data_IF_931073677881
#
_entry.id   IF_931073677881
#
_cell.length_a   1.000
_cell.length_b   1.000
_cell.length_c   1.000
_cell.angle_alpha   90.00
_cell.angle_beta   90.00
_cell.angle_gamma   90.00
#
_symmetry.space_group_name_H-M   'P 1'
#
loop_
_entity.id
_entity.type
_entity.pdbx_description
1 polymer ?
#
# COMPACT_ATOMS: atom_id res chain seq x y z
N UNK A 1 7.48 10.27 7.76
CA UNK A 1 6.92 8.47 7.80
C UNK A 1 5.61 8.57 8.21
N UNK A 2 5.06 7.93 7.67
CA UNK A 2 3.42 8.11 7.59
C UNK A 2 3.23 6.83 8.81
N UNK A 3 2.17 6.83 9.44
CA UNK A 3 1.74 6.21 10.48
C UNK A 3 0.45 5.37 10.42
N UNK A 4 0.69 4.76 10.86
CA UNK A 4 -0.91 3.62 10.41
C UNK A 4 -2.32 4.30 10.78
N UNK A 5 -2.43 4.94 11.86
CA UNK A 5 -3.43 6.10 12.01
C UNK A 5 -3.28 6.86 10.78
N UNK A 6 -2.57 7.68 10.26
CA UNK A 6 -2.52 8.51 9.15
C UNK A 6 -3.01 8.14 8.01
N UNK A 7 -2.73 6.20 7.63
CA UNK A 7 -3.74 5.20 6.85
C UNK A 7 -4.94 5.33 6.98
N UNK A 8 -5.24 4.80 7.91
CA UNK A 8 -6.99 4.36 8.63
C UNK A 8 -7.55 5.95 8.06
N UNK A 9 -6.83 7.19 8.45
CA UNK A 9 -7.65 8.15 8.13
C UNK A 9 -8.05 8.15 6.69
N UNK A 10 -6.86 8.01 5.85
CA UNK A 10 -7.06 8.64 4.22
C UNK A 10 -7.83 7.62 3.54
N UNK A 11 -8.04 5.89 4.24
CA UNK A 11 -8.42 5.08 3.67
C UNK A 11 -10.28 4.85 4.41
N UNK A 12 -10.38 5.19 5.28
CA UNK A 12 -11.23 4.62 6.19
C UNK A 12 -11.46 3.51 6.73
N UNK A 13 -12.31 2.95 7.73
CA UNK A 13 -12.24 1.08 8.26
C UNK A 13 -11.76 1.64 9.57
N UNK A 14 -11.31 0.58 10.05
CA UNK A 14 -11.76 0.36 11.25
C UNK A 14 -10.20 -0.88 11.54
N UNK A 15 -9.51 0.09 12.40
CA UNK A 15 -8.12 -0.60 13.19
C UNK A 15 -8.37 -1.43 14.01
N UNK A 16 -7.53 -2.32 13.98
CA UNK A 16 -6.99 -3.45 15.02
C UNK A 16 -6.09 -3.80 15.25
N UNK A 17 -5.07 -3.66 17.10
CA UNK A 17 -5.80 -2.94 17.66
C UNK A 17 -5.70 -1.39 17.52
N UNK A 18 -6.60 -0.42 18.47
CA UNK A 18 -6.19 0.89 17.81
C UNK A 18 -4.99 1.45 18.29
N UNK A 19 -5.08 0.74 19.74
CA UNK A 19 -3.31 0.78 20.38
C UNK A 19 -2.26 0.94 19.12
N UNK A 20 -2.65 0.46 18.17
CA UNK A 20 -1.12 0.81 16.95
C UNK A 20 -1.21 1.72 16.26
N UNK A 21 -2.03 2.69 16.37
CA UNK A 21 -2.29 3.80 15.60
C UNK A 21 -1.10 4.92 15.21
N UNK A 22 -0.35 4.93 16.42
CA UNK A 22 1.02 6.10 16.15
C UNK A 22 1.88 4.90 15.91
N UNK A 23 2.03 3.51 15.37
CA UNK A 23 2.92 2.59 15.00
C UNK A 23 3.39 3.27 13.27
N UNK A 24 4.69 3.04 12.92
CA UNK A 24 4.99 3.47 11.70
C UNK A 24 4.69 2.28 10.86
N UNK A 25 3.93 3.14 9.61
CA UNK A 25 3.36 2.09 8.28
C UNK A 25 4.30 0.87 7.97
N UNK A 26 5.22 1.69 7.56
CA UNK A 26 6.19 0.30 6.87
C UNK A 26 5.76 0.35 5.19
N UNK A 27 6.52 -0.29 4.35
CA UNK A 27 6.27 -0.06 2.59
C UNK A 27 5.04 -0.96 2.38
N UNK A 28 4.21 -0.68 1.38
CA UNK A 28 3.09 -1.57 0.61
C UNK A 28 3.17 -2.62 -0.12
N UNK A 29 2.74 -4.18 -0.05
CA UNK A 29 3.33 -4.85 -0.87
C UNK A 29 2.35 -5.74 -1.01
N UNK A 30 0.98 -5.92 -2.44
CA UNK A 30 0.19 -6.48 -2.56
C UNK A 30 0.10 -8.20 -2.50
N UNK A 31 1.51 -8.42 -3.04
CA UNK A 31 1.62 -9.75 -3.10
C UNK A 31 1.87 -11.02 -1.48
N UNK A 32 1.70 -11.65 -1.17
CA UNK A 32 1.89 -12.53 -0.13
C UNK A 32 2.94 -13.31 0.05
N UNK A 33 3.60 -13.74 -1.39
CA UNK A 33 4.75 -14.35 -1.34
C UNK A 33 5.77 -13.61 -1.48
N UNK A 34 5.88 -12.35 -1.58
CA UNK A 34 7.05 -11.22 -1.89
C UNK A 34 7.01 -10.46 -0.36
N UNK A 35 6.13 -10.75 0.53
CA UNK A 35 6.15 -9.68 1.90
C UNK A 35 7.70 -9.69 1.81
N UNK A 36 8.13 -8.52 2.37
CA UNK A 36 9.94 -8.71 3.43
C UNK A 36 9.30 -8.24 5.12
N UNK A 37 10.17 -8.40 6.15
CA UNK A 37 9.77 -8.29 7.38
C UNK A 37 9.66 -6.40 7.43
N UNK A 38 8.26 -6.16 8.26
CA UNK A 38 7.92 -4.47 8.39
C UNK A 38 7.30 -4.25 7.34
N UNK A 39 7.16 -4.71 6.47
CA UNK A 39 6.00 -4.61 4.78
C UNK A 39 4.60 -4.56 5.56
N UNK A 40 3.50 -3.63 4.87
CA UNK A 40 2.14 -3.90 4.94
C UNK A 40 1.53 -4.27 3.69
N UNK A 41 0.51 -5.59 4.22
CA UNK A 41 -0.07 -6.37 3.03
C UNK A 41 -0.86 -5.51 3.05
N UNK A 42 -1.07 -5.25 1.49
CA UNK A 42 -2.48 -4.99 1.16
C UNK A 42 -3.23 -6.31 0.19
N UNK A 43 -4.82 -6.81 0.77
CA UNK A 43 -5.06 -8.21 0.37
C UNK A 43 -6.05 -7.38 -0.10
N UNK A 44 -5.67 -7.51 -1.50
CA UNK A 44 -6.57 -7.31 -3.12
C UNK A 44 -7.30 -8.48 -3.91
N UNK A 45 -8.68 -8.49 -3.14
CA UNK A 45 -9.53 -9.28 -3.67
C UNK A 45 -9.75 -9.59 -5.08
N UNK A 46 -9.39 -10.71 -5.45
CA UNK A 46 -9.73 -10.62 -7.26
C UNK A 46 -11.26 -11.25 -7.51
N UNK A 47 -11.36 -11.80 -8.55
CA UNK A 47 -12.73 -12.35 -9.07
C UNK A 47 -12.68 -14.08 -8.15
N UNK A 48 -11.43 -14.92 -8.10
CA UNK A 48 -11.17 -15.94 -7.46
C UNK A 48 -10.21 -16.04 -6.43
N UNK A 49 -10.22 -14.95 -6.14
CA UNK A 49 -8.83 -14.57 -4.78
C UNK A 49 -9.14 -14.30 -3.60
N UNK A 50 -9.51 -14.59 -2.52
CA UNK A 50 -9.99 -14.10 -1.09
C UNK A 50 -8.62 -13.53 -0.50
N UNK A 51 -8.47 -12.08 -0.77
CA UNK A 51 -7.11 -11.59 -0.16
C UNK A 51 -7.00 -11.80 1.48
N UNK A 52 -8.18 -11.90 2.17
CA UNK A 52 -8.02 -12.28 3.67
C UNK A 52 -7.54 -13.52 4.06
N UNK A 53 -7.81 -14.57 3.20
CA UNK A 53 -6.89 -15.88 3.45
C UNK A 53 -5.35 -15.75 3.35
N UNK A 54 -4.54 -14.64 2.38
CA UNK A 54 -3.43 -14.42 2.48
C UNK A 54 -2.72 -13.71 3.66
N UNK A 55 -3.45 -13.14 4.66
CA UNK A 55 -3.20 -12.05 5.63
C UNK A 55 -2.22 -13.01 6.81
N UNK A 56 -2.93 -14.21 7.06
CA UNK A 56 -2.22 -15.55 7.80
C UNK A 56 -0.65 -15.20 7.00
N UNK A 57 -0.03 -15.91 5.48
CA UNK A 57 0.80 -16.35 5.03
C UNK A 57 1.83 -14.69 5.18
N UNK A 58 1.12 -13.62 4.88
CA UNK A 58 1.87 -12.19 5.11
C UNK A 58 2.42 -11.93 6.59
N UNK A 59 1.77 -12.25 7.46
CA UNK A 59 2.11 -12.33 8.96
C UNK A 59 3.11 -13.51 9.26
N UNK A 60 3.01 -14.37 8.51
CA UNK A 60 3.86 -15.55 9.02
C UNK A 60 5.53 -15.28 8.02
N UNK A 61 5.55 -14.01 7.17
CA UNK A 61 6.90 -13.57 6.04
C UNK A 61 6.89 -12.47 7.59
N UNK A 62 6.79 -11.98 7.98
CA UNK A 62 6.59 -10.62 8.95
C UNK A 62 5.87 -9.20 8.52
N UNK A 63 5.17 -10.01 8.08
CA UNK A 63 4.19 -8.02 7.85
C UNK A 63 4.18 -7.87 9.16
N UNK A 64 4.31 -5.91 9.25
CA UNK A 64 3.74 -5.47 10.44
C UNK A 64 2.24 -5.17 10.72
N UNK A 65 1.78 -5.40 9.72
CA UNK A 65 0.39 -5.12 9.22
C UNK A 65 -0.74 -5.37 7.90
N UNK A 66 -1.72 -5.69 7.97
CA UNK A 66 -2.91 -5.83 6.79
C UNK A 66 -3.78 -4.84 6.47
N UNK A 67 -4.26 -4.64 4.95
CA UNK A 67 -5.41 -3.61 4.65
C UNK A 67 -6.49 -4.78 4.67
N UNK A 68 -7.42 -5.10 4.93
CA UNK A 68 -8.28 -6.71 4.42
C UNK A 68 -9.86 -6.25 4.61
N UNK A 69 -10.16 -6.83 3.59
CA UNK A 69 -11.89 -6.54 3.90
C UNK A 69 -12.57 -7.14 4.85
N UNK A 70 -12.10 -8.15 5.84
CA UNK A 70 -12.66 -8.85 6.60
C UNK A 70 -12.05 -9.18 8.25
N UNK A 71 -12.57 -9.44 9.18
CA UNK A 71 -12.03 -9.54 10.20
C UNK A 71 -10.90 -10.37 10.30
N UNK A 72 -9.68 -10.45 10.70
CA UNK A 72 -8.59 -11.40 10.82
C UNK A 72 -8.41 -11.44 12.76
N UNK A 73 -8.06 -12.76 12.73
CA UNK A 73 -8.05 -13.23 14.31
C UNK A 73 -6.87 -13.08 14.61
N UNK A 74 -6.30 -13.50 16.11
CA UNK A 74 -4.81 -13.70 16.14
C UNK A 74 -3.80 -12.64 15.56
N UNK A 75 -3.69 -11.40 15.62
CA UNK A 75 -3.08 -10.59 15.18
C UNK A 75 -1.42 -10.97 16.21
N UNK A 76 -0.95 -11.22 17.17
CA UNK A 76 0.01 -11.71 17.94
C UNK A 76 0.84 -10.45 18.27
N UNK A 77 0.43 -9.02 18.30
CA UNK A 77 0.92 -7.64 18.35
C UNK A 77 1.12 -6.81 16.80
N UNK A 78 0.40 -7.62 15.85
CA UNK A 78 0.59 -6.69 14.31
C UNK A 78 -1.01 -6.32 14.53
N UNK A 79 -1.29 -4.99 13.21
CA UNK A 79 -2.72 -4.41 13.18
C UNK A 79 -3.17 -4.98 11.95
N UNK A 80 -4.43 -4.30 12.00
CA UNK A 80 -5.05 -4.82 10.85
C UNK A 80 -6.02 -3.65 10.39
N UNK A 81 -6.42 -3.08 9.02
CA UNK A 81 -7.09 -2.53 8.74
C UNK A 81 -8.08 -2.72 7.93
N UNK A 82 -9.64 -3.15 9.01
CA UNK A 82 -10.39 -3.65 7.67
C UNK A 82 -11.25 -2.69 6.94
N UNK A 83 -11.65 -2.48 5.94
CA UNK A 83 -12.35 -1.81 4.95
C UNK A 83 -13.16 -2.32 4.45
N UNK A 84 -14.73 -1.84 3.71
CA UNK A 84 -15.31 -2.72 3.28
C UNK A 84 -15.14 -2.88 1.76
N UNK A 85 -14.25 -2.16 0.94
CA UNK A 85 -13.39 -2.50 -0.33
C UNK A 85 -12.07 -2.19 -0.32
N UNK A 86 -10.89 -3.27 -0.36
CA UNK A 86 -9.57 -3.24 -0.43
C UNK A 86 -9.03 -2.56 -1.48
N UNK A 87 -9.98 -1.99 -2.73
CA UNK A 87 -9.70 -1.60 -4.37
C UNK A 87 -10.01 0.07 -4.02
N UNK A 88 -10.73 0.09 -3.41
CA UNK A 88 -11.47 1.42 -3.08
C UNK A 88 -10.38 1.95 -2.07
N UNK A 89 -10.02 1.63 -1.03
CA UNK A 89 -9.11 2.05 0.07
C UNK A 89 -7.76 2.26 -0.86
N UNK A 90 -7.64 1.36 -1.78
CA UNK A 90 -5.85 1.45 -2.23
C UNK A 90 -5.92 2.73 -3.65
N UNK A 91 -6.72 3.10 -4.09
CA UNK A 91 -7.04 4.31 -4.31
C UNK A 91 -7.06 5.63 -4.19
N UNK A 92 -7.52 5.74 -2.55
CA UNK A 92 -8.04 6.76 -1.59
C UNK A 92 -6.51 6.81 -1.14
N UNK A 93 -5.92 5.54 -0.43
CA UNK A 93 -4.44 6.08 -0.29
C UNK A 93 -3.55 6.60 -1.59
N UNK A 94 -3.82 5.90 -2.83
CA UNK A 94 -2.83 6.59 -4.05
C UNK A 94 -3.39 7.94 -4.12
N UNK A 95 -4.49 8.58 -3.87
CA UNK A 95 -4.73 9.97 -4.25
C UNK A 95 -4.46 10.73 -2.86
N UNK A 96 -4.69 10.11 -1.46
CA UNK A 96 -4.15 10.72 -0.46
C UNK A 96 -2.49 11.22 -0.53
N UNK A 97 -1.77 10.59 -1.23
CA UNK A 97 -0.09 10.26 -1.07
C UNK A 97 0.36 11.42 -2.45
N UNK A 98 -0.96 11.02 -3.36
CA UNK A 98 -0.67 12.15 -4.71
C UNK A 98 -0.96 13.93 -4.09
N UNK A 99 -1.59 13.75 -3.69
CA UNK A 99 -2.23 15.67 -2.90
C UNK A 99 -0.99 16.19 -2.41
N UNK A 100 -0.02 15.00 -1.15
CA UNK A 100 0.77 15.53 -0.69
C UNK A 100 2.03 15.30 -1.85
N UNK A 101 2.13 14.73 -2.67
CA UNK A 101 3.17 14.47 -3.55
C UNK A 101 3.66 16.27 -3.91
N UNK A 102 4.45 17.12 -3.81
CA UNK A 102 5.06 18.48 -4.36
C UNK A 102 5.65 18.29 -5.55
N UNK A 103 6.19 17.11 -5.71
CA UNK A 103 7.33 17.04 -7.01
C UNK A 103 6.59 17.13 -8.32
N UNK A 104 7.75 16.93 -9.58
CA UNK A 104 7.12 16.84 -10.83
C UNK A 104 6.54 15.64 -11.28
N UNK A 105 5.88 15.88 -11.56
CA UNK A 105 5.08 13.94 -12.10
C UNK A 105 5.07 14.11 -13.86
N UNK A 106 5.33 13.28 -13.94
CA UNK A 106 5.05 13.18 -15.18
C UNK A 106 4.03 11.82 -15.97
N UNK A 107 3.27 11.73 -16.39
CA UNK A 107 2.52 10.65 -17.10
C UNK A 107 2.91 10.61 -18.09
N UNK A 108 3.39 9.05 -18.67
CA UNK A 108 3.00 8.73 -20.46
C UNK A 108 2.18 8.23 -20.75
N UNK A 109 1.25 8.39 -21.60
CA UNK A 109 0.30 7.48 -22.01
C UNK A 109 0.42 7.09 -23.41
N UNK A 110 -0.35 6.43 -24.24
CA UNK A 110 -0.17 5.68 -26.01
C UNK A 110 -0.29 4.27 -26.11
N UNK A 111 -0.65 4.29 -27.25
CA UNK A 111 -0.52 2.18 -27.38
C UNK A 111 0.26 2.22 -27.65
N UNK A 112 1.49 2.46 -27.76
CA UNK A 112 3.19 1.73 -28.02
C UNK A 112 3.65 3.01 -27.13
N UNK A 113 4.96 2.25 -27.19
CA UNK A 113 6.94 3.02 -26.72
C UNK A 113 6.56 4.00 -25.55
N UNK A 114 5.25 3.82 -24.13
CA UNK A 114 5.60 4.10 -23.14
C UNK A 114 6.56 3.83 -22.19
N UNK A 115 6.98 2.59 -22.16
CA UNK A 115 8.15 2.02 -21.48
C UNK A 115 9.41 3.01 -21.90
N UNK A 116 9.19 2.75 -23.19
CA UNK A 116 10.76 3.52 -23.93
C UNK A 116 11.05 5.10 -23.42
N UNK A 117 9.72 5.53 -24.01
CA UNK A 117 9.09 7.46 -23.86
C UNK A 117 9.70 7.15 -22.01
N UNK A 118 9.22 6.59 -20.89
CA UNK A 118 9.80 6.33 -20.03
C UNK A 118 11.00 6.16 -19.45
N UNK A 119 12.04 6.23 -19.96
CA UNK A 119 13.11 5.92 -19.96
C UNK A 119 14.12 7.04 -20.31
N UNK A 120 13.68 7.21 -22.06
CA UNK A 120 14.68 8.42 -22.11
C UNK A 120 13.68 9.55 -21.17
N UNK A 121 12.64 10.05 -20.68
CA UNK A 121 12.25 10.92 -20.05
C UNK A 121 13.18 10.81 -18.63
N UNK A 122 13.68 9.78 -18.20
CA UNK A 122 14.36 9.45 -16.89
C UNK A 122 15.83 10.13 -17.31
N UNK A 123 16.44 9.57 -18.42
CA UNK A 123 17.62 10.07 -18.80
C UNK A 123 18.47 11.37 -19.22
N UNK A 124 17.09 12.26 -19.69
CA UNK A 124 17.05 13.48 -20.07
C UNK A 124 16.80 14.67 -18.36
N UNK A 125 15.80 13.84 -17.64
CA UNK A 125 16.02 14.39 -16.46
C UNK A 125 16.77 14.31 -14.80
N UNK A 126 17.09 13.09 -14.75
CA UNK A 126 17.88 12.11 -13.94
C UNK A 126 19.14 13.44 -12.50
N UNK A 127 19.40 13.96 -13.86
CA UNK A 127 20.79 15.00 -13.07
C UNK A 127 20.10 16.44 -12.59
N UNK A 128 18.76 16.92 -12.83
CA UNK A 128 18.17 17.98 -12.67
C UNK A 128 16.88 17.40 -11.67
N UNK A 129 16.35 16.55 -11.99
CA UNK A 129 15.48 16.12 -10.55
C UNK A 129 16.17 15.44 -9.79
N UNK A 130 15.98 15.17 -8.86
CA UNK A 130 16.50 14.39 -7.36
C UNK A 130 14.83 14.17 -6.67
N UNK A 131 14.47 12.59 -6.66
CA UNK A 131 12.86 12.54 -6.51
C UNK A 131 13.25 12.68 -4.67
N UNK A 132 12.32 13.27 -4.54
CA UNK A 132 11.88 13.56 -3.60
C UNK A 132 11.23 12.63 -2.68
#
# INVERSE_FOLDING_TARGET
>A
MSTVGELRNAIGGRLIPESLADAPLGPVAIDSRRIEPGEVFWALSGQRFDGGQFAGEAFARGARGAVVDREVVNLLGRWTIKVDDTHKALNAWAHYRRSKFGGTMIAVTGSAGKTTARQMIHCALRRRLVGS
#
